data_IF_110554455668
#
_entry.id   IF_110554455668
#
_cell.length_a   1.000
_cell.length_b   1.000
_cell.length_c   1.000
_cell.angle_alpha   90.00
_cell.angle_beta   90.00
_cell.angle_gamma   90.00
#
_symmetry.space_group_name_H-M   'P 1'
#
loop_
_entity.id
_entity.type
_entity.pdbx_description
1 polymer ?
#
# COMPACT_ATOMS: atom_id res chain seq x y z
N UNK A 1 -17.13 -27.90 10.62
CA UNK A 1 -16.06 -27.79 12.56
C UNK A 1 -14.84 -26.82 12.18
N UNK A 2 -14.42 -26.80 11.25
CA UNK A 2 -13.26 -26.10 10.86
C UNK A 2 -13.60 -24.56 10.84
N UNK A 3 -14.66 -24.12 10.04
CA UNK A 3 -15.76 -22.27 10.21
C UNK A 3 -15.81 -22.22 11.58
N UNK A 4 -16.36 -23.20 12.48
CA UNK A 4 -16.85 -22.91 13.59
C UNK A 4 -15.77 -22.73 14.79
N UNK A 5 -14.50 -23.46 14.93
CA UNK A 5 -13.25 -23.13 14.88
C UNK A 5 -12.51 -22.25 15.00
N UNK A 6 -12.27 -21.31 13.48
CA UNK A 6 -12.12 -20.43 13.48
C UNK A 6 -12.65 -19.21 13.62
N UNK A 7 -14.62 -19.38 13.99
CA UNK A 7 -15.09 -17.93 14.69
C UNK A 7 -15.85 -17.87 13.06
N UNK A 8 -15.88 -18.01 12.15
CA UNK A 8 -16.30 -18.07 11.10
C UNK A 8 -18.20 -18.36 10.53
N UNK A 9 -18.25 -19.35 11.49
CA UNK A 9 -19.48 -19.92 11.87
C UNK A 9 -19.98 -19.88 13.42
N UNK A 10 -21.01 -20.03 13.63
CA UNK A 10 -21.32 -20.61 15.25
C UNK A 10 -22.07 -21.37 15.13
N UNK A 11 -22.39 -22.56 15.97
CA UNK A 11 -23.92 -23.43 16.38
C UNK A 11 -24.62 -22.74 17.47
N UNK A 12 -26.16 -22.53 16.35
CA UNK A 12 -27.23 -22.67 17.18
C UNK A 12 -27.53 -23.48 17.64
N UNK A 13 -28.42 -23.82 18.71
CA UNK A 13 -29.29 -25.24 18.92
C UNK A 13 -30.80 -25.30 17.63
N UNK A 14 -30.92 -24.24 17.70
CA UNK A 14 -32.73 -23.93 16.68
C UNK A 14 -32.46 -23.61 15.57
N UNK A 15 -31.58 -22.58 14.87
CA UNK A 15 -31.17 -21.95 13.57
C UNK A 15 -30.24 -22.78 13.08
N UNK A 16 -29.47 -23.95 13.60
CA UNK A 16 -28.65 -24.52 12.60
C UNK A 16 -26.99 -23.73 13.14
N UNK A 17 -26.58 -23.64 11.77
CA UNK A 17 -25.35 -22.56 12.09
C UNK A 17 -25.66 -21.22 11.48
N UNK A 18 -25.20 -19.86 12.26
CA UNK A 18 -24.88 -18.82 12.09
C UNK A 18 -23.65 -18.07 11.60
N UNK A 19 -23.54 -17.10 10.94
CA UNK A 19 -22.24 -16.77 10.65
C UNK A 19 -21.53 -15.61 11.85
N UNK A 20 -20.28 -16.26 12.26
CA UNK A 20 -19.86 -16.18 13.76
C UNK A 20 -19.12 -14.67 13.68
N UNK A 21 -18.53 -14.16 15.19
CA UNK A 21 -17.93 -12.21 14.72
C UNK A 21 -16.63 -12.60 13.65
N UNK A 22 -16.14 -13.37 13.38
CA UNK A 22 -15.05 -13.43 12.76
C UNK A 22 -15.33 -13.07 11.28
N UNK A 23 -16.49 -12.58 10.89
CA UNK A 23 -17.41 -12.01 9.49
C UNK A 23 -17.45 -10.61 10.04
N UNK A 24 -17.63 -10.27 10.99
CA UNK A 24 -17.83 -8.99 11.51
C UNK A 24 -16.52 -8.08 11.39
N UNK A 25 -15.73 -9.23 11.66
CA UNK A 25 -14.07 -8.18 11.35
C UNK A 25 -13.67 -7.89 9.96
N UNK A 26 -13.85 -9.12 9.04
CA UNK A 26 -13.69 -9.12 7.98
C UNK A 26 -14.45 -8.31 7.35
N UNK A 27 -15.84 -7.91 7.91
CA UNK A 27 -16.67 -6.98 6.80
C UNK A 27 -16.08 -5.92 7.09
N UNK A 28 -15.80 -5.52 8.39
CA UNK A 28 -15.21 -3.81 8.53
C UNK A 28 -13.87 -3.46 8.18
N UNK A 29 -13.14 -4.50 7.62
CA UNK A 29 -12.16 -4.12 7.15
C UNK A 29 -12.55 -3.75 5.45
N UNK A 30 -13.78 -4.41 4.87
CA UNK A 30 -13.84 -4.61 3.76
C UNK A 30 -14.37 -2.79 3.82
N UNK A 31 -15.78 -2.91 4.55
CA UNK A 31 -16.32 -1.65 4.29
C UNK A 31 -15.60 -0.49 4.78
N UNK A 32 -14.64 -0.23 5.48
CA UNK A 32 -13.77 0.78 5.82
C UNK A 32 -13.01 1.19 4.59
N UNK A 33 -12.55 -0.05 4.09
CA UNK A 33 -11.85 0.02 2.91
C UNK A 33 -12.97 0.54 1.38
N UNK A 34 -14.31 0.03 1.31
CA UNK A 34 -14.95 0.59 0.59
C UNK A 34 -15.30 2.29 0.53
N UNK A 35 -15.70 2.48 1.80
CA UNK A 35 -15.46 4.27 2.33
C UNK A 35 -14.15 5.00 1.71
N UNK A 36 -13.24 4.53 2.16
CA UNK A 36 -12.09 5.51 1.80
C UNK A 36 -11.92 5.57 0.03
N UNK A 37 -12.12 3.97 -0.41
CA UNK A 37 -12.21 4.14 -2.14
C UNK A 37 -12.77 4.98 -2.66
N UNK A 38 -13.92 5.27 -2.12
CA UNK A 38 -15.49 6.31 -2.49
C UNK A 38 -14.97 7.65 -2.56
N UNK A 39 -14.40 7.60 -0.90
CA UNK A 39 -13.74 9.61 -0.75
C UNK A 39 -12.47 9.63 -1.83
N UNK A 40 -11.97 8.54 -2.15
CA UNK A 40 -10.44 8.98 -2.45
C UNK A 40 -10.68 9.10 -4.27
N UNK A 41 -11.67 8.44 -4.72
CA UNK A 41 -12.17 8.62 -6.37
C UNK A 41 -11.58 10.17 -6.62
N UNK A 42 -12.27 10.91 -6.48
CA UNK A 42 -12.37 12.56 -7.36
C UNK A 42 -10.65 12.84 -7.34
N UNK A 43 -10.07 12.71 -6.36
CA UNK A 43 -8.58 13.00 -5.92
C UNK A 43 -7.59 11.80 -6.87
N UNK A 44 -8.19 10.93 -6.76
CA UNK A 44 -7.63 10.02 -8.00
C UNK A 44 -7.40 9.95 -9.30
N UNK A 45 -8.59 10.75 -9.57
CA UNK A 45 -8.89 10.54 -11.10
C UNK A 45 -8.40 12.23 -11.25
N UNK A 46 -8.30 13.07 -10.47
CA UNK A 46 -7.80 14.25 -11.03
C UNK A 46 -6.11 14.49 -10.74
N UNK A 47 -5.28 13.64 -10.11
CA UNK A 47 -4.12 12.86 -10.01
C UNK A 47 -3.50 12.21 -11.08
N UNK A 48 -4.66 11.66 -12.03
CA UNK A 48 -4.24 10.95 -12.85
C UNK A 48 -4.53 11.96 -14.74
N UNK A 49 -5.45 12.53 -14.17
CA UNK A 49 -6.10 13.73 -15.16
C UNK A 49 -4.61 14.63 -15.56
N UNK A 50 -4.18 14.92 -14.68
CA UNK A 50 -2.79 16.28 -14.62
C UNK A 50 -1.62 15.42 -14.98
N UNK A 51 -1.20 13.95 -14.15
CA UNK A 51 0.08 13.48 -14.51
C UNK A 51 0.35 12.23 -15.53
N UNK A 52 -1.35 12.15 -16.12
CA UNK A 52 -0.99 10.78 -17.11
C UNK A 52 -0.46 9.60 -16.74
N UNK A 53 -0.03 9.44 -14.72
CA UNK A 53 0.68 8.25 -14.80
C UNK A 53 -0.53 7.56 -14.10
N UNK A 54 0.01 5.69 -13.99
CA UNK A 54 -0.70 5.15 -12.88
C UNK A 54 -1.01 5.43 -12.07
N UNK A 55 -2.46 5.60 -11.03
CA UNK A 55 -2.46 6.28 -9.94
C UNK A 55 -2.99 4.84 -9.06
N UNK A 56 -2.26 4.76 -7.78
CA UNK A 56 -2.45 3.56 -7.07
C UNK A 56 -3.20 4.20 -5.36
N UNK A 57 -3.93 3.37 -5.11
CA UNK A 57 -4.52 3.76 -3.76
C UNK A 57 -4.46 2.26 -2.88
N UNK A 58 -3.05 2.23 -1.54
CA UNK A 58 -3.09 0.96 -1.45
C UNK A 58 -2.82 1.18 0.36
N UNK A 59 -3.14 0.27 1.03
CA UNK A 59 -2.65 -0.39 2.28
C UNK A 59 -1.51 -1.15 3.12
N UNK A 60 -1.12 -1.08 3.73
CA UNK A 60 -0.30 -1.97 4.52
C UNK A 60 -0.83 -3.11 5.49
N UNK A 61 -0.29 -4.25 5.35
CA UNK A 61 -1.63 -5.66 5.92
C UNK A 61 -0.37 -6.49 6.17
N UNK A 62 0.20 -6.51 7.36
CA UNK A 62 1.51 -6.88 7.89
C UNK A 62 2.79 -6.52 6.86
N UNK A 63 3.42 -7.50 6.40
CA UNK A 63 4.81 -7.18 5.58
C UNK A 63 4.65 -6.78 3.74
N UNK A 64 2.66 -6.56 3.59
CA UNK A 64 2.97 -6.44 1.86
C UNK A 64 1.77 -5.34 2.04
N UNK A 65 1.99 -4.58 0.88
CA UNK A 65 1.21 -3.90 0.45
C UNK A 65 0.04 -4.07 -0.55
N UNK A 66 -1.54 -3.91 -0.50
CA UNK A 66 -2.77 -4.38 -0.38
C UNK A 66 -3.52 -3.12 -1.37
N UNK A 67 -3.53 -3.33 -2.67
CA UNK A 67 -3.90 -2.14 -3.41
C UNK A 67 -5.76 -2.37 -3.49
N UNK A 68 -5.86 -1.03 -3.01
CA UNK A 68 -7.35 -1.04 -2.81
C UNK A 68 -8.30 -0.13 -4.14
N UNK A 69 -7.29 0.03 -4.78
CA UNK A 69 -7.86 1.27 -6.33
C UNK A 69 -6.68 1.31 -6.96
N UNK A 70 -7.08 1.52 -8.57
CA UNK A 70 -5.98 1.64 -9.65
C UNK A 70 -6.68 2.13 -10.49
N UNK A 71 -6.08 3.48 -10.85
CA UNK A 71 -6.27 4.11 -12.45
C UNK A 71 -5.07 4.22 -13.39
N UNK A 72 -5.75 3.51 -14.38
CA UNK A 72 -4.88 3.57 -16.05
C UNK A 72 -5.12 4.19 -16.93
N UNK A 73 -4.59 4.00 -18.11
CA UNK A 73 -5.62 4.04 -19.43
C UNK A 73 -5.89 3.31 -19.88
N UNK A 74 -5.89 2.05 -19.45
CA UNK A 74 -7.56 1.15 -19.62
C UNK A 74 -8.17 0.74 -18.33
N UNK A 75 -8.95 1.54 -18.23
CA UNK A 75 -10.32 1.61 -17.12
C UNK A 75 -11.00 0.63 -17.37
N UNK A 76 -10.93 -0.53 -18.40
CA UNK A 76 -11.30 -1.75 -18.49
C UNK A 76 -10.42 -2.80 -17.68
N UNK A 77 -9.46 -2.77 -17.21
CA UNK A 77 -8.56 -3.47 -16.31
C UNK A 77 -8.91 -3.57 -14.76
N UNK A 78 -10.01 -3.03 -14.78
CA UNK A 78 -10.75 -3.26 -13.12
C UNK A 78 -10.21 -4.52 -11.92
N UNK A 79 -10.05 -5.48 -12.97
CA UNK A 79 -9.85 -6.76 -12.66
C UNK A 79 -8.31 -7.13 -12.08
N UNK A 80 -7.71 -6.70 -12.53
CA UNK A 80 -5.87 -7.19 -12.49
C UNK A 80 -4.75 -7.41 -11.42
N UNK A 81 -5.84 -6.03 -10.35
CA UNK A 81 -4.40 -5.65 -9.06
C UNK A 81 -5.70 -5.95 -7.84
N UNK A 82 -6.84 -5.41 -7.91
CA UNK A 82 -7.59 -5.44 -6.90
C UNK A 82 -7.26 -6.56 -5.89
N UNK A 83 -6.29 -6.33 -4.43
CA UNK A 83 -6.07 -7.43 -3.90
C UNK A 83 -4.63 -8.38 -3.76
N UNK A 84 -4.05 -7.76 -4.83
CA UNK A 84 -2.74 -8.49 -5.34
C UNK A 84 -1.86 -7.27 -4.40
N UNK A 85 -0.90 -8.74 -4.10
CA UNK A 85 0.13 -8.34 -2.40
C UNK A 85 1.13 -8.22 -3.48
N UNK A 86 1.91 -7.01 -2.92
CA UNK A 86 3.45 -6.98 -2.92
C UNK A 86 4.41 -6.71 -1.55
N UNK A 87 4.89 -6.83 -1.70
CA UNK A 87 6.42 -6.69 -0.92
C UNK A 87 6.00 -5.34 -0.34
N UNK A 88 6.23 -4.96 0.88
CA UNK A 88 5.89 -3.47 0.85
C UNK A 88 7.50 -2.65 0.78
N UNK A 89 8.64 -3.39 1.57
CA UNK A 89 9.85 -2.95 1.42
C UNK A 89 10.04 -2.62 -0.31
N UNK A 90 9.67 -3.10 -1.15
CA UNK A 90 10.14 -2.93 -2.81
C UNK A 90 9.45 -1.54 -2.96
N UNK A 91 8.22 -1.40 -2.51
CA UNK A 91 7.35 -0.10 -2.91
C UNK A 91 7.03 0.95 -2.23
N UNK A 92 6.75 1.96 -2.56
CA UNK A 92 6.32 3.30 -2.28
C UNK A 92 5.71 3.34 -1.86
N UNK A 93 4.40 2.64 -1.83
CA UNK A 93 3.24 2.74 -1.04
C UNK A 93 3.60 2.27 0.44
N UNK A 94 4.58 0.70 0.45
CA UNK A 94 4.67 0.48 1.51
C UNK A 94 6.34 0.78 2.35
N UNK A 95 7.06 1.08 1.35
CA UNK A 95 7.89 2.45 2.28
C UNK A 95 7.29 3.37 3.18
N UNK A 96 6.30 4.44 2.53
CA UNK A 96 5.71 5.72 2.92
C UNK A 96 4.93 5.02 4.64
N UNK A 97 4.36 3.85 4.25
CA UNK A 97 3.62 3.52 5.37
C UNK A 97 4.33 3.01 6.62
N UNK A 98 5.10 1.98 6.32
CA UNK A 98 6.42 1.27 7.14
C UNK A 98 7.27 2.51 8.08
N UNK A 99 7.42 3.77 7.15
CA UNK A 99 7.84 4.76 7.46
C UNK A 99 7.63 5.58 8.60
N UNK A 100 6.07 5.27 8.72
CA UNK A 100 4.98 5.68 9.54
C UNK A 100 5.23 4.81 11.29
N UNK A 101 5.28 3.35 10.78
CA UNK A 101 5.05 2.39 12.04
C UNK A 101 6.53 2.81 13.15
N UNK A 102 6.40 2.47 14.03
CA UNK A 102 7.69 2.36 15.34
C UNK A 102 8.76 1.52 14.65
N UNK A 103 9.59 1.89 15.68
CA UNK A 103 10.99 1.11 15.62
C UNK A 103 10.42 -0.07 15.62
N UNK A 104 10.24 -0.49 16.71
CA UNK A 104 9.99 -1.97 17.66
C UNK A 104 9.09 -2.89 16.63
N UNK A 105 8.09 -1.82 15.46
CA UNK A 105 7.40 -3.09 14.69
C UNK A 105 8.45 -3.40 13.10
N UNK A 106 8.98 -2.24 12.93
CA UNK A 106 10.29 -2.36 12.29
C UNK A 106 11.39 -3.07 12.16
N UNK A 107 11.47 -3.35 13.50
CA UNK A 107 12.70 -4.44 13.94
C UNK A 107 12.20 -5.63 14.04
N UNK A 108 11.15 -6.10 14.47
CA UNK A 108 9.88 -7.00 14.56
C UNK A 108 10.14 -7.57 12.41
N UNK A 109 9.79 -6.94 11.74
CA UNK A 109 9.55 -7.33 10.38
C UNK A 109 10.91 -7.58 9.95
N UNK A 110 11.90 -6.88 9.69
CA UNK A 110 13.26 -6.89 9.54
C UNK A 110 14.11 -8.08 9.96
N UNK A 111 13.51 -8.52 11.44
CA UNK A 111 14.12 -9.60 11.71
C UNK A 111 13.50 -11.10 11.49
N UNK A 112 11.84 -10.81 11.35
CA UNK A 112 11.29 -12.35 10.86
C UNK A 112 10.61 -12.39 9.33
N UNK A 113 11.29 -10.98 8.08
CA UNK A 113 11.05 -11.22 7.16
C UNK A 113 12.56 -11.47 6.57
N UNK A 114 13.06 -11.84 5.35
CA UNK A 114 14.39 -11.58 4.59
C UNK A 114 13.92 -10.80 3.59
N UNK A 115 14.88 -9.86 3.46
CA UNK A 115 14.24 -8.67 2.34
C UNK A 115 14.79 -9.42 0.85
N UNK A 116 14.07 -10.00 0.20
CA UNK A 116 14.59 -10.23 -1.05
C UNK A 116 15.11 -9.42 -2.13
N UNK A 117 16.43 -9.44 -2.51
CA UNK A 117 16.85 -8.95 -4.00
C UNK A 117 16.17 -9.09 -5.35
N UNK A 118 15.04 -8.16 -5.75
CA UNK A 118 14.15 -8.12 -7.00
C UNK A 118 15.00 -7.51 -8.19
N UNK A 119 15.87 -6.59 -7.97
CA UNK A 119 17.03 -5.86 -9.22
C UNK A 119 18.30 -5.77 -8.32
N UNK A 120 18.86 -5.13 -8.85
CA UNK A 120 20.61 -4.38 -8.37
C UNK A 120 20.13 -3.03 -7.63
N UNK A 121 18.99 -2.36 -7.43
CA UNK A 121 18.67 -1.22 -6.68
C UNK A 121 17.97 -1.84 -5.94
N UNK A 122 17.21 -2.75 -5.72
CA UNK A 122 16.14 -3.16 -4.20
C UNK A 122 17.71 -3.37 -2.68
N UNK A 123 17.04 -2.83 -2.15
CA UNK A 123 17.48 -2.25 -0.48
C UNK A 123 17.27 -3.31 0.53
N UNK A 124 18.43 -4.61 0.28
CA UNK A 124 18.50 -5.83 1.07
C UNK A 124 19.06 -5.76 2.71
N UNK A 125 19.91 -4.97 2.97
CA UNK A 125 20.21 -4.35 4.23
C UNK A 125 19.35 -3.55 5.44
N UNK A 126 19.40 -4.48 6.23
CA UNK A 126 18.04 -3.77 7.07
C UNK A 126 18.70 -2.80 7.82
N UNK A 127 19.98 -2.41 8.16
CA UNK A 127 20.22 -0.81 8.48
C UNK A 127 20.43 -0.13 7.97
N UNK A 128 20.46 -0.15 6.51
CA UNK A 128 20.32 0.63 5.47
C UNK A 128 18.66 1.39 4.80
N UNK A 129 17.94 0.16 5.07
CA UNK A 129 16.44 0.52 4.88
C UNK A 129 16.19 1.12 6.51
N UNK A 130 16.00 0.90 7.07
CA UNK A 130 15.74 1.69 8.16
C UNK A 130 16.16 3.10 8.09
N UNK A 131 18.03 3.42 7.64
CA UNK A 131 17.98 4.95 7.80
C UNK A 131 17.15 5.67 6.53
N UNK A 132 16.99 4.69 5.55
CA UNK A 132 15.97 5.05 3.99
C UNK A 132 14.45 5.03 4.34
N UNK A 133 13.42 4.50 5.31
CA UNK A 133 12.45 4.71 6.30
C UNK A 133 12.47 6.07 7.47
N UNK A 134 13.83 6.72 7.94
CA UNK A 134 14.42 7.48 8.45
C UNK A 134 14.35 8.97 7.41
N UNK A 135 14.26 8.69 6.61
CA UNK A 135 14.28 9.67 5.69
C UNK A 135 13.19 9.92 5.30
N UNK A 136 12.61 8.98 4.37
CA UNK A 136 11.21 9.10 3.95
C UNK A 136 10.33 9.67 5.32
N UNK A 137 10.09 9.23 6.48
CA UNK A 137 9.17 9.94 7.15
C UNK A 137 9.82 11.44 7.68
N UNK A 138 10.72 11.55 7.09
CA UNK A 138 10.89 13.52 7.37
C UNK A 138 10.81 14.49 6.20
N UNK A 139 10.88 13.53 4.73
CA UNK A 139 10.20 14.11 3.69
C UNK A 139 9.03 14.06 3.71
N UNK A 140 8.11 12.68 3.94
CA UNK A 140 6.91 12.57 3.81
C UNK A 140 6.42 12.31 2.48
N UNK A 141 7.17 11.74 1.74
CA UNK A 141 6.91 10.60 0.71
C UNK A 141 8.28 9.58 0.20
N UNK A 142 7.73 8.93 -0.39
CA UNK A 142 9.06 7.83 -1.04
C UNK A 142 8.76 7.24 -2.33
N UNK A 143 9.85 7.04 -2.64
CA UNK A 143 10.47 6.13 -3.91
C UNK A 143 10.55 5.14 -3.67
N UNK A 144 9.90 4.48 -4.49
CA UNK A 144 10.42 3.16 -5.74
C UNK A 144 11.28 3.38 -6.39
N UNK A 145 12.63 3.48 -6.83
CA UNK A 145 13.67 3.55 -7.72
C UNK A 145 13.90 2.42 -8.44
N UNK A 146 13.40 1.99 -9.00
CA UNK A 146 13.55 0.81 -9.96
C UNK A 146 14.26 -0.50 -8.90
N UNK A 147 13.44 -0.48 -7.55
CA UNK A 147 13.74 -1.52 -6.82
C UNK A 147 13.05 -3.03 -6.68
N UNK A 148 11.76 -2.81 -7.42
CA UNK A 148 10.76 -4.03 -7.53
C UNK A 148 11.23 -4.23 -9.51
N UNK A 149 10.98 -3.58 -10.07
CA UNK A 149 11.34 -3.56 -11.67
C UNK A 149 12.24 -2.51 -12.40
N UNK A 150 13.35 -3.02 -13.19
CA UNK A 150 14.63 -2.57 -13.27
C UNK A 150 13.78 -0.76 -14.40
N UNK A 151 12.77 -1.28 -14.82
CA UNK A 151 12.26 0.34 -15.69
C UNK A 151 11.15 0.87 -14.98
N UNK A 152 10.95 0.45 -13.63
CA UNK A 152 9.69 1.43 -13.16
C UNK A 152 10.05 2.12 -11.83
N UNK A 153 9.70 3.57 -12.25
CA UNK A 153 9.57 4.37 -10.88
C UNK A 153 8.25 4.03 -10.15
N UNK A 154 8.31 4.69 -9.03
CA UNK A 154 6.93 4.84 -8.30
C UNK A 154 7.33 6.32 -7.10
N UNK A 155 6.12 7.03 -6.93
CA UNK A 155 6.30 7.97 -6.14
C UNK A 155 5.24 7.97 -5.27
N UNK A 156 5.23 8.16 -3.66
CA UNK A 156 4.16 7.75 -3.02
C UNK A 156 3.98 8.74 -1.77
N UNK A 157 2.90 9.43 -1.01
CA UNK A 157 2.65 9.85 -0.03
C UNK A 157 1.68 9.30 1.05
N UNK A 158 1.99 9.23 2.17
CA UNK A 158 1.06 8.85 2.85
C UNK A 158 -0.36 9.59 3.23
N UNK A 159 -1.86 8.47 3.50
CA UNK A 159 -2.52 9.52 3.71
C UNK A 159 -2.92 9.44 5.32
N UNK A 160 -3.23 10.31 6.06
CA UNK A 160 -3.84 10.91 7.00
C UNK A 160 -5.21 10.41 7.73
N UNK A 161 -5.60 9.63 8.40
CA UNK A 161 -7.08 10.54 9.01
C UNK A 161 -6.95 11.72 10.08
N UNK A 162 -8.16 11.95 10.63
CA UNK A 162 -7.87 13.26 11.41
C UNK A 162 -7.73 12.58 12.69
N UNK A 163 -6.87 12.21 13.08
CA UNK A 163 -6.03 11.70 14.37
C UNK A 163 -4.47 11.82 13.59
N UNK A 164 -4.51 12.16 12.88
CA UNK A 164 -2.61 12.47 11.92
C UNK A 164 -2.56 10.45 11.99
N UNK A 165 -3.20 9.20 12.12
CA UNK A 165 -2.84 7.89 11.82
C UNK A 165 -2.75 7.65 10.14
N UNK A 166 -1.80 7.33 9.90
CA UNK A 166 -1.60 7.09 8.31
C UNK A 166 -2.84 5.96 8.30
N UNK A 167 -3.68 5.73 7.34
CA UNK A 167 -4.62 5.27 6.66
C UNK A 167 -4.62 4.38 5.33
N UNK A 168 -4.11 5.23 4.01
CA UNK A 168 -3.15 4.44 3.14
C UNK A 168 -2.08 4.82 2.72
N UNK A 169 -1.82 4.82 1.48
CA UNK A 169 -0.65 5.75 0.63
C UNK A 169 -1.55 5.88 -0.71
N UNK A 170 -1.24 6.96 -1.44
CA UNK A 170 -1.50 7.35 -2.81
C UNK A 170 -0.65 7.34 -3.24
N UNK A 171 0.18 6.65 -4.10
CA UNK A 171 0.80 6.54 -5.37
C UNK A 171 0.92 6.42 -6.90
N UNK A 172 1.82 7.58 -7.65
CA UNK A 172 1.81 7.17 -9.19
C UNK A 172 3.10 6.23 -9.15
N UNK A 173 2.58 5.81 -10.66
CA UNK A 173 3.89 5.18 -11.14
C UNK A 173 3.70 4.81 -13.00
N UNK A 174 5.52 5.11 -13.02
CA UNK A 174 5.79 5.01 -14.64
C UNK A 174 6.25 4.58 -14.95
N UNK A 175 7.30 4.71 -15.98
CA UNK A 175 8.65 3.93 -16.74
C UNK A 175 9.67 5.19 -16.11
N UNK A 176 10.92 4.63 -16.35
CA UNK A 176 11.96 5.63 -16.15
C UNK A 176 11.89 6.70 -16.92
N UNK A 177 11.54 6.95 -17.87
CA UNK A 177 11.38 7.67 -18.85
C UNK A 177 10.08 8.86 -18.60
N UNK A 178 9.11 8.52 -18.01
CA UNK A 178 8.18 9.27 -17.36
C UNK A 178 8.22 9.94 -16.32
N UNK A 179 8.96 9.12 -15.10
CA UNK A 179 9.06 9.64 -14.10
C UNK A 179 10.81 10.25 -13.64
N UNK A 180 11.37 11.11 -14.47
CA UNK A 180 12.74 11.53 -14.74
C UNK A 180 13.06 12.06 -13.52
N UNK A 181 14.38 11.99 -12.84
CA UNK A 181 14.74 12.94 -12.21
C UNK A 181 14.40 14.59 -12.06
N UNK A 182 14.43 15.10 -13.27
CA UNK A 182 13.85 16.43 -13.89
C UNK A 182 12.30 16.40 -13.15
N UNK A 183 11.47 15.60 -13.82
CA UNK A 183 10.07 15.72 -12.82
C UNK A 183 9.72 15.35 -11.21
N UNK A 184 11.14 14.61 -11.06
CA UNK A 184 10.30 13.87 -9.78
C UNK A 184 9.60 14.92 -8.91
N UNK A 185 10.03 15.99 -8.44
CA UNK A 185 9.52 16.84 -7.34
C UNK A 185 8.78 17.68 -7.48
N UNK A 186 8.12 17.66 -9.21
CA UNK A 186 6.86 18.49 -9.50
C UNK A 186 6.02 17.45 -8.96
N UNK A 187 6.42 15.82 -9.44
CA UNK A 187 5.08 14.70 -9.40
C UNK A 187 5.09 14.53 -7.78
N UNK A 188 6.24 14.37 -7.22
CA UNK A 188 6.09 14.50 -5.50
C UNK A 188 5.10 15.73 -5.29
N UNK A 189 4.95 16.93 -5.58
CA UNK A 189 3.98 18.27 -5.41
C UNK A 189 2.36 17.63 -5.24
N UNK A 190 2.32 17.10 -6.35
CA UNK A 190 1.10 16.61 -6.78
C UNK A 190 0.72 15.57 -6.14
N UNK A 191 1.24 14.48 -5.74
CA UNK A 191 1.27 13.36 -4.75
C UNK A 191 0.76 13.57 -3.63
N UNK A 192 0.96 14.48 -2.77
CA UNK A 192 1.45 15.08 -1.40
C UNK A 192 0.15 15.88 -1.07
#
# INVERSE_FOLDING_TARGET
QTMCNRGYAEKDAEAGYMLGPKIMEITAYHVNALELQTVAQPFLSDLYADLHLTVHLGKLVGDKVVYLDLLNQNRFLKNGRDGLKVDAYTSSIGKCLLSCESGDVIDYLLSTHKLKRYTAHTITDSQLYKEHLGTIRKQGWAMDDCEFLDDRRCVGAPVFDYTGSPIACVSVSGSIHEITDAKLMAIVAEVK
#
